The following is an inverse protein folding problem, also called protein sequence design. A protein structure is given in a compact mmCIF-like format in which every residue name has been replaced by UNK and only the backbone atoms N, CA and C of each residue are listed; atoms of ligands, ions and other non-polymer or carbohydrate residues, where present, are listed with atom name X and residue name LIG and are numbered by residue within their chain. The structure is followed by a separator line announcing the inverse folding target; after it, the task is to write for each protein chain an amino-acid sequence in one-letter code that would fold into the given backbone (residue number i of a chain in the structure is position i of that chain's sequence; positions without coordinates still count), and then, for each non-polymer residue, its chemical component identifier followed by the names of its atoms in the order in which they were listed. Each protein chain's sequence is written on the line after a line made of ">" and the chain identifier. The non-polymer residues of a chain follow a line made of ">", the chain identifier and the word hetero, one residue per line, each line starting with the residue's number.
data_IF_668742938797
#
_entry.id   IF_668742938797
#
_cell.length_a   1.000
_cell.length_b   1.000
_cell.length_c   1.000
_cell.angle_alpha   90.00
_cell.angle_beta   90.00
_cell.angle_gamma   90.00
#
_symmetry.space_group_name_H-M   'P 1'
#
loop_
_entity.id
_entity.type
_entity.pdbx_description
1 polymer ?
#
# COMPACT_ATOMS: atom_id res chain seq x y z
N UNK A 1 12.69 1.41 8.54
CA UNK A 1 14.44 2.03 8.93
C UNK A 1 14.56 0.92 9.95
N UNK A 2 15.90 0.52 10.16
CA UNK A 2 15.79 -0.27 11.32
C UNK A 2 16.12 0.65 12.64
N UNK A 3 15.91 -0.43 13.71
CA UNK A 3 16.17 0.57 15.52
C UNK A 3 17.67 1.01 15.68
N UNK A 4 18.75 0.53 14.73
CA UNK A 4 19.78 1.12 14.66
C UNK A 4 20.43 1.89 14.37
N UNK A 5 19.88 2.19 12.75
CA UNK A 5 20.24 3.04 11.81
C UNK A 5 19.57 4.53 12.43
N UNK A 6 17.36 4.34 12.62
CA UNK A 6 16.56 5.07 13.08
C UNK A 6 17.15 6.20 15.18
N UNK A 7 18.02 5.21 15.31
CA UNK A 7 18.15 5.51 17.06
C UNK A 7 19.85 6.62 16.33
N UNK A 8 20.67 6.68 15.48
CA UNK A 8 21.69 6.91 15.19
C UNK A 8 21.28 8.15 14.05
N UNK A 9 20.13 8.42 13.48
CA UNK A 9 19.59 8.93 12.71
C UNK A 9 18.92 10.61 13.67
N UNK A 10 18.31 9.74 14.51
CA UNK A 10 17.92 10.50 15.43
C UNK A 10 19.11 11.50 16.69
N UNK A 11 19.60 10.68 17.27
CA UNK A 11 21.24 11.08 17.94
C UNK A 11 20.37 10.38 19.16
N UNK A 12 19.82 9.30 19.07
CA UNK A 12 19.25 9.05 20.91
C UNK A 12 19.93 7.60 20.82
N UNK A 13 19.77 6.88 21.78
CA UNK A 13 20.17 5.39 22.56
C UNK A 13 19.20 5.20 21.77
N UNK A 14 18.98 3.52 21.82
CA UNK A 14 18.02 2.82 21.61
C UNK A 14 17.12 2.16 22.45
N UNK A 15 17.19 2.33 23.83
CA UNK A 15 16.49 2.81 24.85
C UNK A 15 15.25 3.97 24.64
N UNK A 16 15.75 5.20 24.43
CA UNK A 16 15.26 5.98 24.72
C UNK A 16 14.57 5.92 23.16
N UNK A 17 14.82 5.81 22.01
CA UNK A 17 13.91 5.50 20.92
C UNK A 17 12.96 4.48 21.14
N UNK A 18 13.25 3.16 21.74
CA UNK A 18 12.01 2.52 21.76
C UNK A 18 11.03 3.22 22.82
N UNK A 19 10.90 3.70 23.85
CA UNK A 19 10.19 4.86 25.16
C UNK A 19 9.81 5.42 23.66
N UNK A 20 10.12 6.28 22.63
CA UNK A 20 9.35 7.31 22.13
C UNK A 20 8.84 6.82 21.34
N UNK A 21 8.89 5.56 20.38
CA UNK A 21 8.22 4.87 19.61
C UNK A 21 6.87 4.25 20.41
N UNK A 22 6.90 3.84 21.30
CA UNK A 22 6.13 3.69 22.42
C UNK A 22 4.55 4.76 22.16
N UNK A 23 5.48 5.92 22.35
CA UNK A 23 4.19 7.00 22.73
C UNK A 23 3.74 7.36 21.04
N UNK A 24 4.38 6.71 20.07
CA UNK A 24 4.05 7.28 18.32
C UNK A 24 3.67 6.03 18.07
N UNK A 25 2.94 4.90 18.61
CA UNK A 25 2.57 3.82 18.00
C UNK A 25 1.45 4.28 16.65
N UNK A 26 0.64 4.53 17.24
CA UNK A 26 -0.76 5.15 16.37
C UNK A 26 0.09 5.64 14.84
N UNK A 27 0.56 6.39 14.75
CA UNK A 27 1.47 7.30 13.75
C UNK A 27 2.90 6.25 12.82
N UNK A 28 3.16 5.08 14.11
CA UNK A 28 4.04 4.08 13.26
C UNK A 28 3.73 2.93 12.45
N UNK A 29 4.03 2.12 11.94
CA UNK A 29 3.74 0.86 11.67
C UNK A 29 5.67 0.30 11.35
N UNK A 30 4.98 -0.58 12.18
CA UNK A 30 6.85 -1.88 12.20
C UNK A 30 6.16 -3.09 11.67
N UNK A 31 7.10 -3.66 10.74
CA UNK A 31 6.95 -5.16 10.64
C UNK A 31 8.12 -5.65 9.89
N UNK A 32 8.86 -7.34 10.45
CA UNK A 32 9.80 -8.16 10.45
C UNK A 32 9.87 -8.75 11.44
N UNK A 33 11.00 -9.67 11.54
CA UNK A 33 11.46 -10.83 13.00
C UNK A 33 11.62 -10.30 14.16
N UNK A 34 12.02 -10.37 15.12
CA UNK A 34 12.49 -9.40 16.14
C UNK A 34 13.90 -8.82 15.83
N UNK A 35 14.93 -9.06 15.23
CA UNK A 35 16.35 -8.84 14.71
C UNK A 35 16.18 -7.89 13.41
N UNK A 36 15.43 -7.80 12.73
CA UNK A 36 15.08 -6.95 11.45
C UNK A 36 14.21 -6.65 11.24
N UNK A 37 13.28 -6.27 12.61
CA UNK A 37 12.23 -5.09 12.81
C UNK A 37 12.58 -3.77 12.05
N UNK A 38 11.93 -3.16 11.14
CA UNK A 38 11.77 -1.75 10.76
C UNK A 38 10.59 -1.29 10.87
N UNK A 39 11.01 0.11 11.33
CA UNK A 39 9.85 0.97 11.80
C UNK A 39 9.69 1.70 10.26
N UNK A 40 8.70 2.63 10.18
CA UNK A 40 8.28 3.37 9.01
C UNK A 40 7.26 4.43 9.60
N UNK A 41 7.12 5.08 9.56
CA UNK A 41 5.89 6.23 9.26
C UNK A 41 4.70 5.96 8.64
N UNK A 42 3.19 6.02 9.27
CA UNK A 42 2.18 5.47 8.25
C UNK A 42 1.78 7.02 7.35
N UNK A 43 1.29 6.74 6.25
CA UNK A 43 1.34 7.97 5.15
C UNK A 43 -0.26 7.40 5.10
N UNK A 44 -1.17 8.78 5.07
CA UNK A 44 -2.56 8.68 5.27
C UNK A 44 -3.02 8.94 3.66
N UNK A 45 -3.55 8.20 3.41
CA UNK A 45 -4.29 8.15 1.60
C UNK A 45 -5.58 9.22 2.13
N UNK A 46 -5.85 10.26 1.58
CA UNK A 46 -6.93 11.49 1.82
C UNK A 46 -7.73 11.27 3.20
N UNK A 47 -6.69 11.71 4.21
CA UNK A 47 -6.79 11.84 5.23
C UNK A 47 -6.65 10.46 6.15
N UNK A 48 -7.09 9.16 6.00
CA UNK A 48 -6.72 8.31 6.16
C UNK A 48 -5.84 7.38 6.33
N UNK A 49 -5.20 6.92 7.59
CA UNK A 49 -4.26 6.22 7.61
C UNK A 49 -4.54 4.53 8.05
N UNK A 50 -5.45 4.04 7.99
CA UNK A 50 -6.12 2.85 8.21
C UNK A 50 -4.96 1.88 6.68
N UNK A 51 -4.74 0.62 7.52
CA UNK A 51 -4.55 -0.21 6.25
C UNK A 51 -5.24 -0.19 5.16
N UNK A 52 -4.72 -0.49 4.02
CA UNK A 52 -5.49 -0.93 2.85
C UNK A 52 -5.91 -2.46 2.62
N UNK A 53 -7.30 -3.17 2.86
CA UNK A 53 -7.38 -3.97 2.50
C UNK A 53 -7.73 -4.99 1.34
N UNK A 54 -6.41 -6.18 1.10
CA UNK A 54 -6.55 -6.57 0.17
C UNK A 54 -7.50 -8.47 -0.07
N UNK A 55 -7.98 -8.19 -0.78
CA UNK A 55 -8.81 -9.44 -1.43
C UNK A 55 -8.39 -10.49 -2.42
N UNK A 56 -8.81 -11.49 -2.28
CA UNK A 56 -8.21 -12.70 -3.32
C UNK A 56 -10.05 -12.60 -3.64
N UNK A 57 -10.32 -12.96 -4.84
CA UNK A 57 -11.69 -13.19 -5.55
C UNK A 57 -11.50 -14.82 -6.20
N UNK A 58 -12.52 -15.88 -5.74
CA UNK A 58 -12.51 -16.62 -6.18
C UNK A 58 -12.50 -17.05 -7.21
N UNK A 59 -13.13 -18.33 -8.29
CA UNK A 59 -13.47 -18.62 -9.30
C UNK A 59 -15.03 -18.25 -9.59
N UNK A 60 -15.50 -18.17 -8.38
CA UNK A 60 -17.18 -17.85 -8.42
C UNK A 60 -17.11 -16.39 -7.87
N UNK A 61 -16.02 -15.36 -8.33
CA UNK A 61 -16.01 -14.11 -8.15
C UNK A 61 -16.69 -13.60 -7.11
N UNK A 62 -16.49 -14.36 -6.08
CA UNK A 62 -16.60 -13.89 -4.31
C UNK A 62 -15.26 -13.46 -3.93
N UNK A 63 -15.29 -12.35 -3.16
CA UNK A 63 -13.99 -11.52 -2.62
C UNK A 63 -13.99 -12.13 -1.22
N UNK A 64 -12.48 -12.66 -0.81
CA UNK A 64 -12.04 -13.13 0.67
C UNK A 64 -11.25 -12.23 0.80
N UNK A 65 -10.88 -12.28 2.26
CA UNK A 65 -10.18 -11.12 2.85
C UNK A 65 -8.31 -11.50 2.74
N UNK A 66 -7.14 -11.37 2.22
CA UNK A 66 -6.29 -11.76 2.15
C UNK A 66 -5.19 -11.36 3.31
N UNK A 67 -5.26 -9.76 3.47
CA UNK A 67 -4.24 -9.51 4.06
C UNK A 67 -4.72 -7.58 4.48
N UNK A 68 -3.71 -6.80 4.73
CA UNK A 68 -3.46 -5.64 4.37
C UNK A 68 -2.46 -5.24 4.52
N UNK A 69 -2.48 -3.76 3.46
CA UNK A 69 -1.12 -2.98 3.22
C UNK A 69 -1.05 -2.01 3.88
N UNK A 70 0.33 -1.51 4.12
CA UNK A 70 0.41 -0.40 5.11
C UNK A 70 0.92 0.79 4.00
N UNK A 71 0.87 1.94 3.92
CA UNK A 71 1.25 2.66 3.57
C UNK A 71 2.49 3.85 3.77
N UNK A 72 3.59 3.67 3.90
CA UNK A 72 4.44 3.97 4.39
C UNK A 72 5.20 5.51 4.08
N UNK A 73 5.48 6.60 4.50
CA UNK A 73 6.28 7.40 4.82
C UNK A 73 8.16 7.82 4.62
N UNK A 74 8.37 8.50 3.71
CA UNK A 74 7.56 9.42 2.65
C UNK A 74 7.24 8.85 1.26
N UNK A 75 7.60 7.81 1.06
CA UNK A 75 7.18 6.93 0.10
C UNK A 75 7.08 5.44 0.44
N UNK A 76 6.44 4.64 -0.24
CA UNK A 76 6.45 2.95 -0.24
C UNK A 76 5.23 2.48 0.20
N UNK A 77 5.27 1.31 0.62
CA UNK A 77 4.02 0.36 1.42
C UNK A 77 4.93 -0.46 2.10
N UNK A 78 4.16 -1.80 2.82
CA UNK A 78 4.07 -2.65 3.33
C UNK A 78 3.24 -3.71 3.09
N UNK A 79 3.44 -4.63 2.33
CA UNK A 79 2.44 -5.84 2.22
C UNK A 79 3.26 -7.50 2.19
N UNK A 80 2.79 -7.97 3.34
CA UNK A 80 3.20 -9.12 3.49
C UNK A 80 2.94 -10.41 2.35
N UNK A 81 3.93 -10.77 1.38
CA UNK A 81 2.89 -11.48 0.43
C UNK A 81 3.72 -12.52 0.39
N UNK A 82 4.01 -13.72 1.49
CA UNK A 82 4.80 -14.97 1.69
C UNK A 82 3.77 -15.80 1.69
N UNK A 83 2.57 -15.61 1.70
CA UNK A 83 1.32 -16.83 1.94
C UNK A 83 0.11 -16.58 0.47
N UNK A 84 0.91 -15.52 -0.74
CA UNK A 84 0.37 -15.65 -1.89
C UNK A 84 0.85 -16.29 -3.35
N UNK A 85 0.33 -16.59 -3.99
CA UNK A 85 0.36 -17.25 -5.19
C UNK A 85 2.15 -16.49 -6.05
N UNK A 86 1.79 -15.29 -6.10
CA UNK A 86 2.41 -14.26 -6.98
C UNK A 86 4.42 -14.58 -6.32
N UNK A 87 5.10 -14.36 -7.42
CA UNK A 87 6.21 -14.56 -6.75
C UNK A 87 6.86 -13.06 -6.43
N UNK A 88 7.62 -13.23 -5.33
CA UNK A 88 8.52 -12.18 -4.80
C UNK A 88 10.05 -13.08 -4.67
N UNK A 89 10.99 -11.33 -5.29
CA UNK A 89 12.17 -11.67 -5.67
C UNK A 89 12.41 -11.51 -4.04
N UNK A 90 14.25 -11.30 -3.56
CA UNK A 90 14.86 -11.66 -2.42
C UNK A 90 14.74 -9.94 -1.64
N UNK A 91 14.74 -9.11 -2.07
CA UNK A 91 14.71 -7.58 -2.08
C UNK A 91 13.25 -7.40 -1.43
N UNK A 92 12.22 -8.16 -2.07
CA UNK A 92 10.88 -7.85 -1.25
C UNK A 92 11.00 -8.81 -0.84
N UNK A 93 11.28 -9.89 -0.68
CA UNK A 93 10.64 -10.95 0.65
C UNK A 93 10.14 -10.42 1.97
N UNK A 94 10.59 -9.51 2.18
CA UNK A 94 10.82 -8.58 3.77
C UNK A 94 9.44 -8.27 3.91
N UNK A 95 8.39 -8.38 2.56
CA UNK A 95 7.19 -7.42 2.55
C UNK A 95 7.48 -5.38 2.47
N UNK A 96 8.61 -5.38 2.16
CA UNK A 96 8.71 -4.20 1.83
C UNK A 96 8.88 -3.23 0.21
N UNK A 97 8.20 -2.36 0.41
CA UNK A 97 8.41 -1.90 -1.30
C UNK A 97 8.34 0.16 -1.01
N UNK A 98 9.70 -0.12 -2.27
CA UNK A 98 9.75 1.54 -2.02
C UNK A 98 8.77 2.10 -3.36
N UNK A 99 7.75 1.62 -3.74
CA UNK A 99 6.01 2.19 -3.83
C UNK A 99 5.34 1.30 -3.53
N UNK A 100 4.35 0.78 -4.46
CA UNK A 100 3.26 0.39 -4.70
C UNK A 100 3.79 -1.58 -4.87
N UNK A 101 3.47 -2.57 -4.32
CA UNK A 101 3.63 -3.94 -4.69
C UNK A 101 3.43 -4.26 -6.43
N UNK A 102 4.44 -4.99 -6.65
CA UNK A 102 3.95 -5.00 -8.25
C UNK A 102 2.51 -5.88 -8.93
N UNK A 103 2.23 -6.33 -8.21
CA UNK A 103 0.62 -6.95 -8.42
C UNK A 103 -0.48 -5.67 -8.86
N UNK A 104 -0.15 -4.79 -7.88
CA UNK A 104 -1.10 -3.72 -7.70
C UNK A 104 -0.71 -2.67 -8.81
N UNK A 105 0.97 -2.83 -9.47
CA UNK A 105 1.14 -2.25 -11.00
C UNK A 105 0.06 -2.69 -11.86
N UNK A 106 0.61 -4.23 -11.72
CA UNK A 106 0.16 -4.66 -12.79
C UNK A 106 -2.03 -4.93 -12.90
N UNK A 107 -2.62 -4.72 -12.08
CA UNK A 107 -3.39 -4.60 -11.86
C UNK A 107 -4.52 -3.39 -12.59
N UNK A 108 -3.59 -2.14 -12.88
CA UNK A 108 -3.78 -0.76 -13.18
C UNK A 108 -4.79 -1.05 -14.72
N UNK A 109 -5.61 -0.09 -15.03
CA UNK A 109 -6.76 -0.26 -15.93
C UNK A 109 -5.24 0.24 -17.20
N UNK A 110 -5.39 -0.27 -18.04
CA UNK A 110 -5.01 -0.04 -19.32
C UNK A 110 -5.33 -0.25 -20.89
N UNK A 111 -4.84 0.44 -21.51
CA UNK A 111 -5.27 0.41 -23.12
C UNK A 111 -6.36 1.68 -23.16
N UNK A 112 -6.72 1.01 -24.46
CA UNK A 112 -8.36 1.79 -24.31
C UNK A 112 -9.21 1.78 -23.38
N UNK A 113 -10.14 0.51 -22.47
CA UNK A 113 -10.41 1.04 -21.21
C UNK A 113 -9.66 1.69 -20.23
N UNK A 114 -8.51 1.51 -19.99
CA UNK A 114 -8.00 2.36 -18.64
C UNK A 114 -7.73 3.99 -19.11
N UNK A 115 -7.80 4.21 -20.22
CA UNK A 115 -8.12 5.74 -21.25
C UNK A 115 -9.06 5.92 -20.48
N UNK A 116 -10.49 5.78 -20.78
CA UNK A 116 -11.65 5.79 -20.69
C UNK A 116 -11.85 5.88 -19.41
N UNK A 117 -11.47 5.08 -18.28
CA UNK A 117 -11.80 5.07 -17.27
C UNK A 117 -11.26 6.34 -16.06
N UNK A 118 -10.44 6.50 -16.89
CA UNK A 118 -9.45 7.79 -16.11
C UNK A 118 -9.87 9.29 -16.53
N UNK A 119 -10.48 9.21 -17.69
CA UNK A 119 -11.45 10.32 -18.40
C UNK A 119 -13.08 10.51 -17.28
N UNK A 120 -13.48 9.38 -16.94
CA UNK A 120 -14.70 9.17 -16.09
C UNK A 120 -14.30 9.50 -14.89
N UNK A 121 -13.19 9.23 -14.43
CA UNK A 121 -12.54 9.87 -12.92
C UNK A 121 -11.80 11.13 -12.55
N UNK A 122 -11.60 11.98 -13.80
CA UNK A 122 -10.58 13.68 -14.05
C UNK A 122 -11.36 14.12 -12.98
N UNK A 123 -12.59 13.85 -12.65
CA UNK A 123 -13.30 15.23 -11.79
C UNK A 123 -13.24 14.95 -10.78
N UNK A 124 -13.05 13.30 -10.18
CA UNK A 124 -13.26 13.14 -8.66
C UNK A 124 -11.71 12.87 -7.82
N UNK A 125 -10.90 12.51 -8.98
CA UNK A 125 -9.61 12.23 -8.37
C UNK A 125 -8.71 13.61 -8.42
N UNK A 126 -8.78 14.42 -9.85
CA UNK A 126 -8.04 15.54 -10.06
C UNK A 126 -6.51 14.99 -10.42
N UNK A 127 -6.98 14.04 -11.03
CA UNK A 127 -5.59 12.89 -11.65
C UNK A 127 -5.51 13.81 -13.72
N UNK A 128 -4.18 12.88 -13.77
CA UNK A 128 -3.96 13.05 -15.30
C UNK A 128 -4.52 12.21 -16.29
N UNK A 129 -5.09 12.17 -17.06
CA UNK A 129 -5.73 11.55 -18.12
C UNK A 129 -5.19 10.34 -18.53
N UNK A 130 -3.88 10.12 -18.67
CA UNK A 130 -2.91 8.92 -18.83
C UNK A 130 -2.59 8.22 -17.70
N UNK A 131 -3.48 7.13 -16.97
CA UNK A 131 -2.55 6.24 -16.19
C UNK A 131 -1.45 5.73 -15.89
N UNK A 132 -0.64 6.13 -16.96
CA UNK A 132 0.91 6.15 -16.75
C UNK A 132 1.79 7.12 -16.09
N UNK A 133 1.24 7.75 -15.90
CA UNK A 133 1.69 9.35 -15.37
C UNK A 133 1.04 9.40 -13.59
N UNK A 134 0.23 8.32 -13.39
CA UNK A 134 0.12 8.56 -12.17
C UNK A 134 0.49 8.66 -10.78
N UNK A 135 0.69 9.06 -9.76
CA UNK A 135 1.53 8.89 -8.65
C UNK A 135 0.62 7.61 -8.10
N UNK A 136 1.61 7.19 -6.99
CA UNK A 136 1.03 5.91 -6.47
C UNK A 136 -0.35 5.78 -5.86
N UNK A 137 -0.59 7.07 -5.40
CA UNK A 137 -2.19 7.50 -3.98
C UNK A 137 -2.78 6.94 -5.21
N UNK A 138 -2.80 7.59 -6.71
CA UNK A 138 -3.79 8.18 -7.75
C UNK A 138 -4.19 6.28 -8.38
N UNK A 139 -3.20 5.86 -8.46
CA UNK A 139 -3.10 4.37 -9.18
C UNK A 139 -4.04 3.50 -7.82
N UNK A 140 -3.20 3.82 -6.65
CA UNK A 140 -4.60 3.12 -5.95
C UNK A 140 -5.94 3.40 -5.51
N UNK A 141 -5.91 4.65 -5.37
CA UNK A 141 -7.47 5.39 -5.57
C UNK A 141 -8.50 4.56 -6.76
N UNK A 142 -7.80 4.58 -7.69
CA UNK A 142 -8.52 4.01 -9.29
C UNK A 142 -8.84 2.98 -9.03
N UNK A 143 -7.98 1.65 -8.58
CA UNK A 143 -8.08 0.41 -8.27
C UNK A 143 -9.41 0.18 -7.03
N UNK A 144 -9.50 1.06 -5.88
CA UNK A 144 -10.95 0.94 -4.66
C UNK A 144 -11.90 1.68 -5.83
N UNK A 145 -12.03 2.73 -6.88
CA UNK A 145 -12.84 2.72 -7.36
C UNK A 145 -13.87 2.05 -8.75
N UNK A 146 -12.46 1.39 -9.28
CA UNK A 146 -12.62 0.53 -9.90
C UNK A 146 -13.49 -0.47 -9.28
N UNK A 147 -13.25 -1.14 -8.77
CA UNK A 147 -13.54 -2.13 -7.67
C UNK A 147 -15.12 -1.88 -7.27
N UNK A 148 -15.33 -0.76 -6.85
CA UNK A 148 -16.46 -0.15 -6.70
C UNK A 148 -17.41 -0.13 -7.32
N UNK A 149 -17.38 0.10 -8.77
CA UNK A 149 -18.02 0.38 -9.70
C UNK A 149 -18.52 -1.15 -10.54
N UNK A 150 -17.20 -1.79 -10.12
CA UNK A 150 -17.73 -3.56 -10.88
C UNK A 150 -18.82 -3.97 -9.70
N UNK A 151 -18.54 -3.59 -8.60
CA UNK A 151 -19.66 -4.49 -7.15
C UNK A 151 -20.86 -3.29 -7.85
N UNK A 152 -21.05 -2.34 -7.79
CA UNK A 152 -22.53 -1.61 -8.32
C UNK A 152 -22.76 -2.64 -9.27
N UNK A 153 -22.48 -2.83 -10.41
CA UNK A 153 -22.80 -3.10 -11.61
C UNK A 153 -23.04 -4.58 -11.58
N UNK A 154 -22.65 -5.20 -10.32
CA UNK A 154 -23.43 -6.99 -10.60
C UNK A 154 -24.63 -6.39 -9.29
N UNK A 155 -25.36 -5.71 -9.16
CA UNK A 155 -26.31 -5.45 -8.05
C UNK A 155 -27.91 -5.39 -9.12
N UNK A 156 -27.41 -4.92 -10.29
CA UNK A 156 -28.52 -4.59 -11.22
C UNK A 156 -28.60 -5.93 -12.29
#
# INVERSE_FOLDING_TARGET
>A
MSTTHLALHLKVSVPTLHRALKQVQVEIFSAGGSKNTRYAARRSLRGSVLPLPIYRIDQQGVGHYLTSMELVAPQGAFLDMRNMAWPVDSEHASGWWGGLPYPIYDMQPQGFIGRNLARNFEFDLAVSPSPNDWPDDERWLSLIEQFSLIYKCKVY
#
